data_IF_536301199075
#
_entry.id   IF_536301199075
#
_cell.length_a   1.000
_cell.length_b   1.000
_cell.length_c   1.000
_cell.angle_alpha   90.00
_cell.angle_beta   90.00
_cell.angle_gamma   90.00
#
_symmetry.space_group_name_H-M   'P 1'
#
loop_
_entity.id
_entity.type
_entity.pdbx_description
1 polymer ?
#
# COMPACT_ATOMS: atom_id res chain seq x y z
N UNK A 1 64.64 73.59 13.93
CA UNK A 1 66.17 73.84 12.61
C UNK A 1 66.95 73.43 13.37
N UNK A 2 67.75 71.90 12.85
CA UNK A 2 68.22 72.06 11.31
C UNK A 2 67.79 70.77 11.05
N UNK A 3 67.49 69.85 9.78
CA UNK A 3 67.44 69.61 8.53
C UNK A 3 68.39 68.60 8.67
N UNK A 4 67.91 67.47 7.85
CA UNK A 4 68.54 66.53 6.76
C UNK A 4 70.01 65.51 7.32
N UNK A 5 69.32 64.67 6.64
CA UNK A 5 69.95 63.79 5.37
C UNK A 5 69.52 62.55 5.17
N UNK A 6 69.01 62.31 4.00
CA UNK A 6 68.43 60.84 3.33
C UNK A 6 69.83 60.22 3.43
N UNK A 7 69.48 58.89 3.13
CA UNK A 7 70.48 57.46 2.82
C UNK A 7 69.12 56.24 2.35
N UNK A 8 69.21 56.22 1.13
CA UNK A 8 68.65 55.39 0.33
C UNK A 8 69.84 54.26 0.73
N UNK A 9 68.90 53.16 0.54
CA UNK A 9 69.28 51.32 0.60
C UNK A 9 68.92 50.76 -0.26
N UNK A 10 69.40 49.96 -1.11
CA UNK A 10 68.85 49.41 -2.22
C UNK A 10 67.98 47.88 -1.62
N UNK A 11 66.52 47.90 -2.12
CA UNK A 11 66.18 46.98 -1.95
C UNK A 11 66.59 46.03 -2.73
N UNK A 12 67.08 44.18 -2.76
CA UNK A 12 67.36 43.11 -3.51
C UNK A 12 65.81 42.92 -4.18
N UNK A 13 65.84 41.98 -5.20
CA UNK A 13 64.51 41.51 -6.32
C UNK A 13 63.97 39.69 -5.42
N UNK A 14 63.12 40.56 -4.81
CA UNK A 14 62.31 38.55 -4.45
C UNK A 14 62.04 38.05 -5.59
N UNK A 15 62.65 37.00 -6.01
CA UNK A 15 62.24 35.63 -6.29
C UNK A 15 61.15 35.06 -5.91
N UNK A 16 60.32 35.52 -7.33
CA UNK A 16 58.98 34.57 -7.19
C UNK A 16 58.96 33.17 -7.58
N UNK A 17 58.91 32.16 -6.81
CA UNK A 17 59.36 30.94 -7.46
C UNK A 17 57.95 30.73 -7.66
N UNK A 18 57.37 29.49 -8.97
CA UNK A 18 56.26 29.89 -9.11
C UNK A 18 55.37 28.68 -9.12
N UNK A 19 53.95 28.80 -8.67
CA UNK A 19 53.06 27.99 -7.78
C UNK A 19 53.43 26.06 -8.66
N UNK A 20 52.92 24.86 -7.56
CA UNK A 20 53.26 24.03 -8.66
C UNK A 20 51.66 23.96 -9.02
N UNK A 21 51.69 23.71 -10.09
CA UNK A 21 50.41 23.01 -10.76
C UNK A 21 49.59 22.29 -10.16
N UNK A 22 48.11 22.47 -10.08
CA UNK A 22 47.10 21.29 -9.40
C UNK A 22 46.70 20.61 -10.46
N UNK A 23 47.14 19.70 -9.41
CA UNK A 23 46.64 18.15 -10.36
C UNK A 23 44.67 18.33 -11.08
N UNK A 24 44.86 18.20 -12.58
CA UNK A 24 43.28 17.78 -12.68
C UNK A 24 42.54 16.99 -12.33
N UNK A 25 41.85 17.72 -11.62
CA UNK A 25 40.38 17.02 -11.07
C UNK A 25 40.21 15.31 -12.11
N UNK A 26 39.79 13.80 -12.43
CA UNK A 26 39.66 12.93 -12.82
C UNK A 26 38.34 13.65 -13.24
N UNK A 27 38.52 13.43 -14.44
CA UNK A 27 37.17 13.86 -15.52
C UNK A 27 36.11 12.60 -15.03
N UNK A 28 35.13 12.94 -14.34
CA UNK A 28 34.04 11.62 -14.13
C UNK A 28 33.38 11.62 -14.89
N UNK A 29 33.65 10.13 -15.67
CA UNK A 29 32.89 9.88 -16.58
C UNK A 29 30.91 10.05 -16.42
N UNK A 30 30.55 10.76 -18.24
CA UNK A 30 29.17 10.78 -17.79
C UNK A 30 28.34 9.41 -17.22
N UNK A 31 27.49 9.47 -16.36
CA UNK A 31 26.54 8.62 -15.54
C UNK A 31 26.36 7.54 -17.34
N UNK A 32 26.31 6.21 -17.20
CA UNK A 32 25.70 5.30 -18.22
C UNK A 32 24.48 5.35 -18.70
N UNK A 33 23.70 5.53 -19.76
CA UNK A 33 22.43 5.72 -20.04
C UNK A 33 22.24 4.64 -19.07
N UNK A 34 20.88 4.87 -18.04
CA UNK A 34 20.14 4.80 -17.23
C UNK A 34 19.88 3.31 -18.32
N UNK A 35 20.38 1.69 -17.84
CA UNK A 35 19.71 0.59 -19.07
C UNK A 35 18.23 0.54 -19.09
N UNK A 36 17.96 0.50 -20.14
CA UNK A 36 15.90 0.86 -20.12
C UNK A 36 15.38 -0.06 -19.53
N UNK A 37 14.60 0.51 -18.76
CA UNK A 37 14.26 -0.76 -17.73
C UNK A 37 12.66 -0.54 -18.02
N UNK A 38 12.38 -1.89 -18.15
CA UNK A 38 10.99 -2.59 -18.60
C UNK A 38 9.88 -2.64 -17.44
N UNK A 39 8.68 -2.14 -17.35
CA UNK A 39 7.96 -1.89 -16.05
C UNK A 39 6.91 -3.29 -16.61
N UNK A 40 6.88 -4.16 -15.27
CA UNK A 40 5.69 -5.00 -15.24
C UNK A 40 4.81 -4.81 -13.98
N UNK A 41 3.80 -5.05 -14.13
CA UNK A 41 2.19 -5.29 -13.65
C UNK A 41 1.88 -6.68 -12.62
N UNK A 42 1.83 -7.27 -11.88
CA UNK A 42 1.21 -7.99 -11.39
C UNK A 42 0.01 -8.06 -10.90
N UNK A 43 -1.13 -8.62 -11.34
CA UNK A 43 -2.25 -9.01 -10.59
C UNK A 43 -2.65 -9.80 -9.96
N UNK A 44 -2.54 -10.07 -8.37
CA UNK A 44 -2.57 -11.06 -7.42
C UNK A 44 -3.80 -11.04 -6.20
N UNK A 45 -3.77 -12.15 -5.57
CA UNK A 45 -4.45 -12.58 -4.50
C UNK A 45 -3.54 -13.05 -3.19
N UNK A 46 -4.65 -12.85 -2.40
CA UNK A 46 -3.55 -13.61 -0.91
C UNK A 46 -4.53 -13.76 0.55
N UNK A 47 -4.28 -14.96 1.09
CA UNK A 47 -4.70 -14.88 2.23
C UNK A 47 -3.62 -14.23 3.23
N UNK A 48 -4.38 -13.18 4.16
CA UNK A 48 -3.37 -12.28 4.46
C UNK A 48 -2.78 -12.90 5.85
N UNK A 49 -3.67 -14.38 6.31
CA UNK A 49 -3.02 -14.93 7.88
C UNK A 49 -2.10 -15.26 8.01
N UNK A 50 -0.47 -15.94 7.44
CA UNK A 50 0.41 -15.70 7.29
C UNK A 50 1.18 -14.56 7.62
N UNK A 51 0.78 -13.56 7.36
CA UNK A 51 1.45 -12.39 6.30
C UNK A 51 1.67 -11.28 7.96
N UNK A 52 2.52 -11.16 8.55
CA UNK A 52 2.94 -9.34 8.88
C UNK A 52 2.49 -8.30 8.40
N UNK A 53 1.43 -8.43 7.65
CA UNK A 53 1.19 -7.46 6.33
C UNK A 53 1.69 -7.63 5.23
N UNK A 54 1.13 -6.39 4.27
CA UNK A 54 1.78 -6.01 2.78
C UNK A 54 3.05 -6.28 3.22
N UNK A 55 3.98 -4.66 3.75
CA UNK A 55 4.89 -4.21 3.72
C UNK A 55 6.07 -4.94 4.14
N UNK A 56 7.32 -4.93 3.82
CA UNK A 56 8.68 -5.88 3.84
C UNK A 56 9.05 -5.03 5.00
N UNK A 57 9.20 -5.92 6.00
CA UNK A 57 10.00 -5.55 7.74
C UNK A 57 10.80 -6.58 7.79
N UNK A 58 11.53 -6.30 8.78
CA UNK A 58 13.47 -6.71 8.92
C UNK A 58 12.26 -8.07 9.75
N UNK A 59 12.63 -9.48 9.80
CA UNK A 59 12.82 -10.96 10.43
C UNK A 59 11.08 -11.06 10.62
N UNK A 60 10.08 -10.29 9.08
CA UNK A 60 8.77 -10.47 9.32
C UNK A 60 8.65 -11.40 7.82
N UNK A 61 8.08 -12.37 7.85
CA UNK A 61 7.30 -13.36 6.72
C UNK A 61 6.06 -11.99 6.14
N UNK A 62 5.88 -11.36 5.19
CA UNK A 62 5.55 -10.07 4.82
C UNK A 62 5.07 -10.98 3.20
N UNK A 63 4.20 -10.32 3.02
CA UNK A 63 3.09 -10.30 1.41
C UNK A 63 4.40 -9.45 0.00
N UNK A 64 4.96 -8.80 0.54
CA UNK A 64 5.92 -7.65 -0.12
C UNK A 64 7.49 -8.88 -0.52
N UNK A 65 7.88 -9.08 0.76
CA UNK A 65 9.07 -10.49 1.22
C UNK A 65 9.11 -11.08 -0.15
N UNK A 66 8.11 -11.72 0.58
CA UNK A 66 7.53 -13.23 -0.31
C UNK A 66 8.20 -12.93 -2.19
N UNK A 67 6.89 -11.69 -2.59
CA UNK A 67 7.22 -11.45 -3.84
C UNK A 67 8.82 -10.80 -4.43
N UNK A 68 9.25 -10.09 -3.45
CA UNK A 68 10.59 -10.06 -3.98
C UNK A 68 11.15 -10.77 -3.82
N UNK A 69 11.58 -11.66 -3.12
CA UNK A 69 12.17 -12.56 -2.97
C UNK A 69 12.13 -13.93 -4.26
N UNK A 70 10.73 -13.91 -4.37
CA UNK A 70 10.77 -14.96 -5.51
C UNK A 70 10.83 -14.37 -6.89
N UNK A 71 10.71 -13.24 -7.44
CA UNK A 71 10.91 -12.21 -8.58
C UNK A 71 12.40 -12.13 -8.22
N UNK A 72 13.13 -11.84 -7.40
CA UNK A 72 14.56 -12.11 -7.39
C UNK A 72 15.47 -13.24 -7.91
N UNK A 73 14.74 -14.20 -7.36
CA UNK A 73 15.12 -16.02 -8.03
C UNK A 73 15.52 -16.15 -9.57
N UNK A 74 13.61 -15.61 -9.63
CA UNK A 74 13.42 -16.23 -11.15
C UNK A 74 14.01 -14.78 -12.30
N UNK A 75 14.57 -13.66 -11.64
CA UNK A 75 14.93 -12.47 -12.76
C UNK A 75 16.54 -12.38 -12.26
N UNK A 76 16.98 -13.42 -11.50
CA UNK A 76 18.20 -12.75 -10.86
C UNK A 76 18.68 -11.82 -10.74
N UNK A 77 18.62 -10.91 -10.52
CA UNK A 77 18.44 -9.48 -9.90
C UNK A 77 17.46 -8.98 -8.69
N UNK A 78 18.00 -8.35 -8.08
CA UNK A 78 17.38 -7.43 -6.98
C UNK A 78 15.72 -6.81 -7.34
N UNK A 79 14.97 -7.04 -6.81
CA UNK A 79 13.47 -6.27 -7.27
C UNK A 79 12.98 -5.82 -6.05
N UNK A 80 12.65 -5.08 -6.29
CA UNK A 80 11.60 -3.80 -5.38
C UNK A 80 10.22 -3.17 -6.17
N UNK A 81 9.25 -3.91 -5.64
CA UNK A 81 8.10 -3.77 -5.51
C UNK A 81 7.01 -2.64 -5.51
N UNK A 82 6.30 -1.70 -6.03
CA UNK A 82 5.40 -0.82 -5.41
C UNK A 82 3.89 -1.33 -5.80
N UNK A 83 3.02 -1.29 -4.68
CA UNK A 83 1.79 -1.74 -4.53
C UNK A 83 0.92 -0.93 -4.50
N UNK A 84 -0.35 -0.91 -5.15
CA UNK A 84 -1.76 0.12 -5.34
C UNK A 84 -2.26 0.41 -3.35
N UNK A 85 -2.10 -1.06 -2.56
CA UNK A 85 -2.39 -0.47 -1.19
C UNK A 85 -1.83 -1.58 -0.26
N UNK A 86 -1.15 -1.26 0.76
CA UNK A 86 -0.74 -1.63 1.71
C UNK A 86 -2.02 -2.13 2.77
N UNK A 87 -1.67 -3.22 3.13
CA UNK A 87 -3.11 -4.42 3.70
C UNK A 87 -2.12 -4.27 5.26
N UNK A 88 -2.57 -4.35 6.39
CA UNK A 88 -2.40 -4.81 7.48
C UNK A 88 -2.33 -6.26 7.64
N UNK A 89 -1.41 -6.28 8.89
CA UNK A 89 -1.34 -7.67 9.32
C UNK A 89 -2.47 -8.61 9.04
N UNK A 90 -2.99 -10.03 8.60
CA UNK A 90 -4.28 -10.48 9.13
C UNK A 90 -5.10 -10.50 8.13
N UNK A 91 -4.98 -9.08 7.03
CA UNK A 91 -6.14 -8.52 5.93
C UNK A 91 -5.72 -9.14 4.57
N UNK A 92 -6.62 -9.79 4.13
CA UNK A 92 -6.68 -10.81 2.65
C UNK A 92 -6.91 -9.63 1.43
N UNK A 93 -6.48 -10.10 0.44
CA UNK A 93 -6.76 -9.30 -0.75
C UNK A 93 -7.23 -10.18 -1.84
N UNK A 94 -8.16 -10.18 -2.91
CA UNK A 94 -8.54 -10.68 -3.96
C UNK A 94 -8.51 -9.90 -5.01
N UNK A 95 -7.28 -8.88 -5.09
CA UNK A 95 -7.53 -8.37 -6.12
C UNK A 95 -6.33 -6.82 -5.96
N UNK A 96 -5.34 -7.65 -5.30
CA UNK A 96 -4.51 -6.42 -5.03
C UNK A 96 -3.61 -6.63 -6.73
N UNK A 97 -2.62 -5.24 -7.17
CA UNK A 97 -2.15 -5.05 -7.85
C UNK A 97 -0.91 -4.46 -7.35
N UNK A 98 0.63 -5.07 -7.88
CA UNK A 98 1.82 -4.74 -8.33
C UNK A 98 2.69 -4.00 -9.05
N UNK A 99 3.64 -3.40 -8.83
CA UNK A 99 4.31 -3.19 -10.33
C UNK A 99 6.14 -3.01 -9.98
N UNK A 100 6.85 -3.74 -10.72
CA UNK A 100 8.28 -3.36 -10.34
C UNK A 100 8.73 -3.29 -11.88
N UNK A 101 10.07 -2.84 -11.94
CA UNK A 101 10.60 -2.44 -12.99
C UNK A 101 11.99 -3.81 -13.33
N UNK A 102 12.12 -4.24 -14.33
CA UNK A 102 13.61 -5.07 -14.67
C UNK A 102 14.32 -4.41 -15.62
N UNK A 103 15.95 -4.44 -15.61
CA UNK A 103 17.03 -4.56 -16.23
C UNK A 103 16.49 -5.70 -17.13
N UNK A 104 16.07 -5.76 -18.27
CA UNK A 104 16.30 -6.58 -19.22
C UNK A 104 17.70 -7.24 -19.88
N UNK A 105 18.84 -5.80 -20.08
CA UNK A 105 20.57 -6.55 -20.03
C UNK A 105 20.60 -7.76 -19.18
N UNK A 106 20.10 -8.27 -17.94
CA UNK A 106 19.91 -9.55 -17.11
C UNK A 106 19.70 -10.39 -18.07
N UNK A 107 20.41 -11.60 -18.30
CA UNK A 107 20.14 -12.42 -19.69
C UNK A 107 18.76 -13.09 -19.12
N UNK A 108 18.90 -13.32 -17.80
CA UNK A 108 17.77 -14.38 -17.31
C UNK A 108 16.13 -13.76 -17.26
N UNK A 109 16.37 -12.68 -16.86
CA UNK A 109 14.85 -11.57 -16.61
C UNK A 109 14.55 -11.07 -18.18
N UNK A 110 15.31 -11.31 -19.51
CA UNK A 110 14.96 -10.71 -20.81
C UNK A 110 14.28 -12.56 -21.18
N UNK A 111 14.85 -13.53 -20.84
CA UNK A 111 14.32 -14.69 -21.32
C UNK A 111 13.07 -15.12 -20.57
N UNK A 112 12.97 -14.91 -19.29
CA UNK A 112 12.22 -15.34 -17.96
C UNK A 112 10.69 -14.37 -18.56
N UNK A 113 10.93 -12.98 -19.24
CA UNK A 113 9.65 -12.19 -19.80
C UNK A 113 8.95 -12.85 -21.54
N UNK A 114 9.59 -13.44 -22.01
CA UNK A 114 9.54 -13.78 -23.44
C UNK A 114 8.10 -14.89 -23.44
N UNK A 115 7.96 -15.28 -22.23
CA UNK A 115 6.16 -15.94 -22.30
C UNK A 115 5.95 -15.20 -21.00
N UNK A 116 5.13 -14.31 -21.00
CA UNK A 116 4.34 -13.82 -19.22
C UNK A 116 3.57 -15.08 -18.68
N UNK A 117 2.99 -15.93 -19.58
CA UNK A 117 2.06 -17.31 -19.01
C UNK A 117 2.90 -17.90 -18.22
N UNK A 118 4.31 -18.47 -18.89
CA UNK A 118 4.64 -19.26 -17.95
C UNK A 118 5.80 -18.82 -16.98
N UNK A 119 6.35 -17.23 -17.16
CA UNK A 119 6.58 -16.50 -15.95
C UNK A 119 5.25 -16.60 -15.07
N UNK A 120 4.10 -16.35 -14.88
CA UNK A 120 2.83 -15.84 -14.39
C UNK A 120 3.15 -17.81 -13.33
N UNK A 121 3.13 -18.84 -13.96
CA UNK A 121 2.97 -20.39 -13.53
C UNK A 121 4.64 -20.27 -12.60
N UNK A 122 5.16 -19.62 -12.94
CA UNK A 122 6.70 -20.08 -12.45
C UNK A 122 6.57 -19.11 -11.11
N UNK A 123 6.15 -17.84 -11.04
CA UNK A 123 6.29 -17.17 -10.00
C UNK A 123 4.95 -17.37 -9.07
N UNK A 124 3.85 -18.26 -9.53
CA UNK A 124 2.79 -18.85 -8.82
C UNK A 124 3.44 -19.57 -7.77
N UNK A 125 4.17 -20.75 -8.45
CA UNK A 125 4.28 -21.91 -7.97
C UNK A 125 5.76 -21.54 -6.54
N UNK A 126 6.66 -20.31 -6.93
CA UNK A 126 7.79 -19.96 -6.18
C UNK A 126 7.28 -18.74 -4.77
N UNK A 127 5.67 -18.46 -4.97
CA UNK A 127 5.50 -17.52 -3.52
C UNK A 127 4.32 -18.73 -2.72
N UNK A 128 4.23 -19.55 -3.04
CA UNK A 128 3.87 -20.18 -2.06
C UNK A 128 2.01 -20.24 -2.25
N UNK A 129 1.68 -21.24 -1.38
CA UNK A 129 0.19 -21.29 -1.15
C UNK A 129 -1.02 -20.39 -1.19
N UNK A 130 -0.08 -19.58 -0.25
CA UNK A 130 -0.81 -18.29 0.34
C UNK A 130 -1.35 -16.92 -0.54
N UNK A 131 -0.21 -16.97 -1.79
CA UNK A 131 -0.37 -15.84 -2.79
C UNK A 131 -0.78 -16.83 -4.01
N UNK A 132 -1.43 -15.78 -4.86
CA UNK A 132 -1.56 -16.89 -6.38
C UNK A 132 -2.10 -15.40 -7.06
N UNK A 133 -0.48 -15.18 -7.96
CA UNK A 133 -0.21 -14.54 -9.00
C UNK A 133 -1.52 -14.76 -10.71
N UNK A 134 -2.77 -13.75 -10.27
CA UNK A 134 -3.41 -14.09 -11.50
C UNK A 134 -2.77 -13.83 -12.84
N UNK A 135 -2.37 -12.64 -13.16
CA UNK A 135 -1.59 -12.34 -14.39
C UNK A 135 -0.56 -11.14 -13.90
N UNK A 136 0.32 -11.26 -15.32
CA UNK A 136 1.54 -10.61 -15.35
C UNK A 136 1.26 -10.10 -16.58
N UNK A 137 1.72 -8.48 -16.74
CA UNK A 137 1.86 -7.91 -18.44
C UNK A 137 2.66 -6.71 -18.10
N UNK A 138 3.60 -6.47 -19.20
CA UNK A 138 3.86 -5.05 -19.56
C UNK A 138 3.15 -3.84 -19.33
N UNK A 139 3.57 -2.84 -18.92
CA UNK A 139 2.54 -1.99 -18.78
C UNK A 139 3.47 -0.30 -19.36
N UNK A 140 3.25 0.64 -19.71
CA UNK A 140 3.98 1.74 -19.66
C UNK A 140 4.45 1.86 -18.26
N UNK A 141 6.21 2.95 -19.01
CA UNK A 141 6.68 3.07 -17.55
C UNK A 141 6.26 4.30 -16.65
N UNK A 142 5.06 5.45 -17.59
CA UNK A 142 4.55 6.21 -16.28
C UNK A 142 2.85 5.22 -15.45
N UNK A 143 2.64 4.01 -15.82
CA UNK A 143 2.05 3.32 -14.80
C UNK A 143 2.77 3.01 -13.45
N UNK A 144 2.05 4.02 -12.68
CA UNK A 144 2.20 3.63 -11.02
C UNK A 144 1.58 2.65 -10.79
N UNK A 145 1.30 1.09 -9.72
CA UNK A 145 0.14 0.58 -8.92
C UNK A 145 -0.22 1.43 -7.94
N UNK A 146 0.00 2.37 -7.33
CA UNK A 146 -0.67 3.20 -5.97
C UNK A 146 -1.03 4.27 -6.86
N UNK A 147 -0.47 5.27 -7.43
CA UNK A 147 -0.51 6.90 -7.92
C UNK A 147 -1.55 6.28 -9.06
N UNK A 148 -1.54 5.44 -10.15
CA UNK A 148 -2.63 5.24 -11.00
C UNK A 148 -3.85 5.11 -10.82
N UNK A 149 -3.82 4.49 -9.38
CA UNK A 149 -5.04 3.63 -8.81
C UNK A 149 -6.33 4.84 -8.51
N UNK A 150 -7.38 4.79 -9.34
CA UNK A 150 -8.71 6.32 -9.13
C UNK A 150 -9.25 5.40 -7.64
N UNK A 151 -9.48 4.33 -7.70
CA UNK A 151 -9.78 3.88 -6.45
C UNK A 151 -9.66 2.25 -5.96
N UNK A 152 -9.89 1.80 -4.54
CA UNK A 152 -9.90 0.97 -3.92
C UNK A 152 -11.41 0.39 -3.11
N UNK A 153 -11.61 -0.80 -3.65
CA UNK A 153 -12.92 -1.27 -2.87
C UNK A 153 -12.71 -2.37 -1.51
N UNK A 154 -12.79 -2.26 -0.36
CA UNK A 154 -12.81 -3.32 0.64
C UNK A 154 -14.06 -4.02 0.95
N UNK A 155 -14.31 -5.43 1.22
CA UNK A 155 -15.16 -5.76 1.92
C UNK A 155 -15.01 -6.23 3.36
N UNK A 156 -15.53 -5.74 4.41
CA UNK A 156 -15.48 -6.49 5.58
C UNK A 156 -16.72 -7.35 5.95
N UNK A 157 -16.83 -8.31 6.50
CA UNK A 157 -17.55 -9.49 6.83
C UNK A 157 -17.86 -10.07 8.22
N UNK A 158 -19.06 -9.68 8.82
CA UNK A 158 -19.01 -9.94 9.95
C UNK A 158 -20.23 -10.82 10.01
N UNK A 159 -20.14 -12.08 11.48
CA UNK A 159 -21.28 -12.92 11.75
C UNK A 159 -21.97 -12.49 12.91
N UNK A 160 -23.23 -12.14 13.04
CA UNK A 160 -23.66 -11.47 14.19
C UNK A 160 -24.88 -12.46 14.85
N UNK A 161 -24.68 -13.82 14.73
CA UNK A 161 -25.59 -15.01 15.43
C UNK A 161 -24.60 -15.57 16.29
N UNK A 162 -25.11 -15.88 17.46
CA UNK A 162 -24.18 -16.67 18.67
C UNK A 162 -23.75 -17.88 17.93
N UNK A 163 -23.33 -18.39 16.94
CA UNK A 163 -23.16 -19.81 16.66
C UNK A 163 -21.96 -19.48 15.59
N UNK A 164 -20.49 -19.80 15.72
CA UNK A 164 -19.83 -19.70 14.90
C UNK A 164 -19.22 -20.83 14.08
N UNK A 165 -19.46 -20.49 12.60
CA UNK A 165 -18.86 -21.76 11.61
C UNK A 165 -17.48 -21.56 11.80
N UNK A 166 -16.65 -22.86 12.31
CA UNK A 166 -15.46 -22.59 12.61
C UNK A 166 -14.63 -22.40 11.26
N UNK A 167 -15.00 -23.04 9.92
CA UNK A 167 -14.54 -22.90 8.58
C UNK A 167 -14.28 -21.96 8.13
N UNK A 168 -15.22 -20.66 8.81
CA UNK A 168 -15.21 -18.94 8.11
C UNK A 168 -14.43 -18.43 9.08
N UNK A 169 -13.63 -18.80 10.23
CA UNK A 169 -13.00 -17.95 11.04
C UNK A 169 -11.87 -17.30 10.91
N UNK A 170 -11.39 -17.52 9.14
CA UNK A 170 -10.31 -16.43 8.94
C UNK A 170 -11.10 -16.09 7.86
N UNK A 171 -11.94 -15.61 7.67
CA UNK A 171 -12.68 -14.42 6.18
C UNK A 171 -14.09 -13.72 6.70
N UNK A 172 -14.03 -13.94 8.09
CA UNK A 172 -15.24 -12.94 8.75
C UNK A 172 -15.18 -12.99 10.18
N UNK A 173 -15.82 -11.91 10.89
CA UNK A 173 -15.36 -11.58 12.20
C UNK A 173 -16.44 -12.07 12.78
N UNK A 174 -16.38 -12.80 14.15
CA UNK A 174 -17.50 -13.33 14.66
C UNK A 174 -17.86 -12.36 15.98
N UNK A 175 -18.69 -11.55 15.49
CA UNK A 175 -19.75 -10.73 16.85
C UNK A 175 -20.27 -11.55 17.86
N UNK A 176 -20.99 -12.74 17.84
CA UNK A 176 -21.94 -12.86 18.52
C UNK A 176 -22.85 -12.62 19.26
N UNK A 177 -23.64 -11.78 18.93
CA UNK A 177 -24.81 -11.22 19.63
C UNK A 177 -25.33 -10.20 18.22
N UNK A 178 -26.59 -10.12 17.11
CA UNK A 178 -27.59 -9.87 16.83
C UNK A 178 -27.22 -7.91 16.46
N UNK A 179 -26.74 -7.37 15.46
CA UNK A 179 -26.74 -6.17 15.28
C UNK A 179 -27.78 -5.75 14.36
N UNK A 180 -28.03 -3.74 14.88
CA UNK A 180 -29.02 -3.53 13.77
C UNK A 180 -28.59 -2.65 13.13
N UNK A 181 -29.30 -3.59 11.83
CA UNK A 181 -27.99 -2.95 10.12
C UNK A 181 -28.98 -1.69 10.41
N UNK A 182 -30.10 -1.71 10.32
CA UNK A 182 -30.79 0.14 10.05
C UNK A 182 -29.85 1.11 10.70
N UNK A 183 -29.62 0.93 12.51
CA UNK A 183 -28.13 1.65 13.34
C UNK A 183 -27.09 1.92 12.62
N UNK A 184 -26.40 0.70 12.08
CA UNK A 184 -25.38 0.69 11.49
C UNK A 184 -25.42 1.72 10.27
N UNK A 185 -26.17 1.20 9.61
CA UNK A 185 -26.67 2.51 7.69
C UNK A 185 -26.71 3.78 8.36
N UNK A 186 -27.64 4.57 9.51
CA UNK A 186 -27.86 5.42 10.21
C UNK A 186 -26.40 6.06 10.19
N UNK A 187 -25.08 5.40 11.37
CA UNK A 187 -24.06 5.98 11.79
C UNK A 187 -23.25 6.01 10.12
N UNK A 188 -23.26 4.74 9.44
CA UNK A 188 -22.41 5.29 8.17
C UNK A 188 -22.59 6.31 7.28
N UNK A 189 -23.68 6.97 7.35
CA UNK A 189 -24.30 8.00 6.33
C UNK A 189 -22.97 9.12 6.64
N UNK A 190 -22.86 9.72 7.88
CA UNK A 190 -21.74 10.60 8.14
C UNK A 190 -20.33 10.38 7.89
N UNK A 191 -20.18 9.56 7.32
CA UNK A 191 -18.81 9.61 6.98
C UNK A 191 -18.29 9.53 4.98
N UNK A 192 -19.99 9.35 4.49
CA UNK A 192 -19.67 9.94 3.20
C UNK A 192 -19.51 11.26 2.95
N UNK A 193 -18.34 11.03 1.67
CA UNK A 193 -17.90 12.19 1.26
C UNK A 193 -16.34 12.14 1.29
N UNK A 194 -16.03 13.63 1.48
CA UNK A 194 -15.05 14.06 1.89
C UNK A 194 -14.36 14.68 3.33
N UNK A 195 -13.51 14.25 3.98
CA UNK A 195 -13.47 14.59 6.08
C UNK A 195 -12.02 14.33 5.94
N UNK A 196 -11.20 14.74 7.44
CA UNK A 196 -10.35 14.42 7.88
C UNK A 196 -10.95 12.77 8.79
N UNK A 197 -10.26 12.16 8.21
CA UNK A 197 -10.65 11.00 9.45
C UNK A 197 -9.41 10.47 9.93
N UNK A 198 -9.10 11.21 10.85
CA UNK A 198 -7.79 11.28 12.00
C UNK A 198 -8.32 10.25 12.84
N UNK A 199 -9.59 10.30 13.42
CA UNK A 199 -9.98 9.55 14.82
C UNK A 199 -10.31 8.20 13.88
N UNK A 200 -10.28 7.87 12.75
CA UNK A 200 -10.20 6.86 12.12
C UNK A 200 -8.79 6.14 12.17
N UNK A 201 -7.45 7.19 11.56
CA UNK A 201 -6.60 6.86 11.20
C UNK A 201 -5.32 6.11 12.59
N UNK A 202 -4.65 5.12 11.83
CA UNK A 202 -3.41 5.24 12.63
C UNK A 202 -2.25 6.20 11.70
N UNK A 203 -2.02 7.41 12.37
CA UNK A 203 -1.39 8.47 11.54
C UNK A 203 0.06 7.69 11.02
N UNK A 204 0.42 8.29 9.94
CA UNK A 204 2.11 7.67 9.92
C UNK A 204 2.38 9.14 9.38
N UNK A 205 3.10 8.84 9.65
CA UNK A 205 4.23 10.10 9.57
C UNK A 205 4.42 11.10 8.18
N UNK A 206 4.11 12.03 8.65
CA UNK A 206 4.36 13.42 7.27
C UNK A 206 2.86 12.71 6.49
N UNK A 207 1.57 12.04 6.66
CA UNK A 207 0.83 12.01 5.83
C UNK A 207 -0.48 12.28 6.82
N UNK A 208 -1.14 13.15 5.11
CA UNK A 208 -2.67 13.68 5.85
C UNK A 208 -3.67 12.40 6.06
N UNK A 209 -4.84 13.06 7.01
CA UNK A 209 -5.84 12.06 7.45
C UNK A 209 -6.86 12.30 6.33
N UNK A 210 -6.82 13.37 5.78
CA UNK A 210 -8.21 13.55 4.83
C UNK A 210 -8.04 12.72 3.77
N UNK A 211 -9.60 11.80 3.64
CA UNK A 211 -9.82 11.24 2.65
C UNK A 211 -11.37 11.54 1.73
N UNK A 212 -11.90 10.70 0.88
CA UNK A 212 -13.14 10.40 0.39
C UNK A 212 -13.25 9.64 0.61
N UNK A 213 -14.34 9.24 0.83
CA UNK A 213 -15.28 7.78 1.55
C UNK A 213 -16.37 7.76 -0.14
N UNK A 214 -16.49 7.51 -0.67
CA UNK A 214 -17.04 7.11 -1.97
C UNK A 214 -18.79 6.35 -1.67
N UNK A 215 -18.24 5.22 -0.79
CA UNK A 215 -19.36 4.41 -0.26
C UNK A 215 -19.08 3.56 0.76
N UNK A 216 -20.18 3.32 1.37
CA UNK A 216 -19.83 2.52 2.42
C UNK A 216 -21.16 1.97 2.43
N UNK A 217 -21.59 0.65 2.07
CA UNK A 217 -22.82 0.04 2.07
C UNK A 217 -23.04 -1.11 2.77
N UNK A 218 -23.91 -1.23 3.59
CA UNK A 218 -23.61 -2.25 4.53
C UNK A 218 -25.35 -3.37 4.36
N UNK A 219 -25.44 -4.60 3.96
CA UNK A 219 -26.22 -5.46 3.64
C UNK A 219 -26.55 -7.02 4.69
N UNK A 220 -27.16 -7.40 4.78
CA UNK A 220 -27.51 -8.87 5.30
C UNK A 220 -27.88 -9.85 4.41
N UNK A 221 -26.79 -10.42 3.40
CA UNK A 221 -26.98 -10.99 2.35
C UNK A 221 -27.20 -12.86 2.83
N UNK A 222 -27.34 -13.03 4.16
CA UNK A 222 -27.91 -14.14 4.83
C UNK A 222 -28.31 -13.77 6.47
N UNK A 223 -28.81 -14.66 7.13
CA UNK A 223 -29.09 -14.99 8.21
C UNK A 223 -27.64 -14.72 9.07
N UNK A 224 -27.69 -13.97 10.19
CA UNK A 224 -26.09 -13.89 10.87
C UNK A 224 -25.52 -13.09 10.24
N UNK A 225 -25.68 -13.27 9.02
CA UNK A 225 -23.61 -12.59 8.32
C UNK A 225 -24.37 -10.78 7.80
N UNK A 226 -23.24 -10.00 7.76
CA UNK A 226 -23.64 -8.33 7.30
C UNK A 226 -21.97 -8.39 6.64
N UNK A 227 -22.27 -7.60 5.78
CA UNK A 227 -21.17 -7.88 4.76
C UNK A 227 -21.46 -6.05 4.69
N UNK A 228 -20.16 -5.52 5.25
CA UNK A 228 -19.61 -3.70 5.01
C UNK A 228 -18.99 -3.36 3.93
N UNK A 229 -19.22 -3.33 2.49
CA UNK A 229 -18.10 -2.47 1.00
C UNK A 229 -18.54 -1.21 1.30
N UNK A 230 -16.85 -0.82 1.40
CA UNK A 230 -16.13 0.09 1.54
C UNK A 230 -15.63 0.89 0.04
N UNK A 231 -15.54 1.77 -0.22
CA UNK A 231 -15.22 2.43 -1.76
C UNK A 231 -14.62 4.01 -2.06
N UNK A 232 -13.38 4.14 -2.18
CA UNK A 232 -13.18 5.50 -2.30
C UNK A 232 -11.37 5.34 -2.86
N UNK A 233 -11.38 6.66 -3.44
CA UNK A 233 -10.06 6.99 -4.04
C UNK A 233 -8.58 6.08 -3.33
N UNK A 234 -8.34 6.67 -1.99
CA UNK A 234 -7.21 5.95 -1.00
C UNK A 234 -7.79 5.92 0.82
N UNK A 235 -7.67 4.94 1.32
CA UNK A 235 -7.74 5.04 2.80
C UNK A 235 -6.25 5.16 3.54
N UNK A 236 -6.20 5.83 4.76
CA UNK A 236 -5.36 5.65 5.32
C UNK A 236 -5.41 4.40 6.54
N UNK A 237 -4.00 4.37 7.26
CA UNK A 237 -3.69 3.14 7.94
C UNK A 237 -4.81 2.95 9.14
N UNK A 238 -5.40 1.84 9.11
CA UNK A 238 -6.42 1.06 9.85
C UNK A 238 -7.87 1.90 9.56
N UNK A 239 -7.83 2.67 8.53
CA UNK A 239 -9.31 3.35 8.36
C UNK A 239 -10.53 2.80 8.43
N UNK A 240 -10.47 1.89 7.48
CA UNK A 240 -11.62 0.94 7.01
C UNK A 240 -11.99 0.15 8.29
N UNK A 241 -10.97 -1.03 9.16
CA UNK A 241 -11.19 -1.54 10.37
C UNK A 241 -11.73 -0.30 11.52
N UNK A 242 -10.77 0.86 11.69
CA UNK A 242 -11.64 1.16 12.84
C UNK A 242 -13.14 1.68 12.62
N UNK A 243 -13.23 2.24 11.48
CA UNK A 243 -14.63 2.50 10.80
C UNK A 243 -15.72 1.40 11.13
N UNK A 244 -15.12 0.27 10.84
CA UNK A 244 -15.85 -1.40 11.09
C UNK A 244 -16.25 -1.26 12.65
N UNK A 245 -15.09 -1.21 13.77
CA UNK A 245 -15.21 -1.44 14.75
C UNK A 245 -16.14 -0.13 15.32
N UNK A 246 -16.39 1.03 14.95
CA UNK A 246 -17.12 2.12 15.72
C UNK A 246 -18.88 1.52 15.15
N UNK A 247 -18.99 1.34 13.81
CA UNK A 247 -20.41 0.57 13.45
C UNK A 247 -21.07 -0.04 13.95
N UNK A 248 -19.69 -1.50 14.88
CA UNK A 248 -20.60 -2.55 15.35
C UNK A 248 -21.02 -2.23 16.62
N UNK A 249 -20.01 -1.21 17.18
CA UNK A 249 -20.55 -0.58 18.86
C UNK A 249 -22.10 0.05 19.11
N UNK A 250 -22.32 0.93 17.53
CA UNK A 250 -23.44 1.17 17.12
C UNK A 250 -24.69 -0.22 16.58
N UNK A 251 -24.07 -1.03 16.05
CA UNK A 251 -24.89 -1.96 15.48
C UNK A 251 -25.54 -2.60 17.51
N UNK A 252 -24.38 -2.46 18.13
CA UNK A 252 -24.96 -3.31 19.68
C UNK A 252 -26.14 -2.55 20.67
N UNK A 253 -25.97 -1.36 20.09
CA UNK A 253 -26.50 -0.31 20.94
C UNK A 253 -25.76 0.50 21.47
N UNK A 254 -24.75 0.14 21.82
CA UNK A 254 -23.76 0.73 22.63
C UNK A 254 -23.66 2.04 22.90
N UNK A 255 -23.86 2.57 21.41
CA UNK A 255 -23.89 3.92 20.78
C UNK A 255 -24.79 4.50 20.44
N UNK A 256 -25.26 5.59 20.11
CA UNK A 256 -26.19 5.75 19.45
C UNK A 256 -25.54 6.40 17.43
N UNK A 257 -26.22 6.11 16.94
CA UNK A 257 -25.50 6.44 15.33
C UNK A 257 -25.36 7.74 15.20
N UNK A 258 -25.47 8.67 15.71
CA UNK A 258 -25.00 10.03 15.64
C UNK A 258 -23.61 10.23 16.65
N UNK A 259 -23.54 9.56 17.01
CA UNK A 259 -21.82 9.27 18.11
C UNK A 259 -20.47 8.90 16.89
N UNK A 260 -21.08 8.39 15.85
CA UNK A 260 -20.43 8.42 14.58
C UNK A 260 -19.67 9.56 14.16
N UNK A 261 -20.40 10.46 13.79
CA UNK A 261 -20.16 11.98 13.50
C UNK A 261 -19.40 12.82 14.35
N UNK A 262 -19.91 12.27 15.61
CA UNK A 262 -18.41 13.32 16.59
C UNK A 262 -17.21 12.38 16.52
N UNK A 263 -17.55 11.27 16.58
CA UNK A 263 -16.04 10.64 16.60
C UNK A 263 -14.98 11.21 15.20
N UNK A 264 -15.97 11.44 14.32
CA UNK A 264 -15.24 12.61 13.14
C UNK A 264 -14.72 13.81 13.13
N UNK A 265 -15.53 14.70 14.61
CA UNK A 265 -15.37 15.88 14.75
C UNK A 265 -14.21 16.30 15.13
N UNK A 266 -14.04 15.03 16.52
CA UNK A 266 -12.79 15.38 17.28
C UNK A 266 -11.67 14.94 16.69
N UNK A 267 -11.00 13.92 15.86
CA UNK A 267 -10.13 14.00 15.15
C UNK A 267 -8.87 13.49 15.59
N UNK A 268 -8.97 13.08 17.03
CA UNK A 268 -8.12 11.99 17.86
C UNK A 268 -9.12 10.16 17.83
N UNK A 269 -7.63 9.99 17.86
CA UNK A 269 -7.86 8.46 17.55
C UNK A 269 -8.91 7.91 18.57
N UNK A 270 -8.45 8.72 19.90
CA UNK A 270 -8.73 8.09 21.65
C UNK A 270 -10.69 8.23 21.10
N UNK A 271 -11.38 8.92 20.70
CA UNK A 271 -12.38 9.15 20.60
C UNK A 271 -13.10 7.72 19.96
N UNK A 272 -12.83 7.30 18.86
CA UNK A 272 -12.94 6.02 18.22
C UNK A 272 -13.16 4.23 19.21
N UNK A 273 -13.89 3.15 18.37
CA UNK A 273 -14.36 2.27 19.22
C UNK A 273 -12.56 1.49 18.76
N UNK A 274 -12.68 0.00 19.61
CA UNK A 274 -11.75 -0.77 19.35
C UNK A 274 -11.71 -0.93 17.97
N UNK A 275 -10.35 -1.06 17.16
CA UNK A 275 -10.36 -1.73 15.85
C UNK A 275 -10.70 -3.02 15.99
N UNK A 276 -11.62 -3.38 14.26
CA UNK A 276 -12.42 -4.61 14.10
C UNK A 276 -10.64 -5.21 14.00
N UNK A 277 -11.03 -6.78 14.03
CA UNK A 277 -10.38 -7.76 14.03
C UNK A 277 -9.86 -7.70 12.29
N UNK A 278 -8.64 -8.07 11.77
CA UNK A 278 -7.87 -7.93 10.51
C UNK A 278 -8.71 -8.84 9.13
N UNK A 279 -8.82 -10.53 9.77
CA UNK A 279 -9.43 -11.20 9.02
C UNK A 279 -10.75 -10.74 8.35
N UNK A 280 -11.62 -10.18 8.76
CA UNK A 280 -12.90 -9.81 8.58
C UNK A 280 -13.08 -8.98 7.10
N UNK A 281 -11.66 -8.32 6.80
CA UNK A 281 -11.42 -7.31 5.73
C UNK A 281 -10.79 -7.97 4.58
N UNK A 282 -11.25 -7.92 3.12
CA UNK A 282 -10.27 -8.24 1.96
C UNK A 282 -10.47 -7.10 0.99
N UNK A 283 -9.62 -6.75 0.50
CA UNK A 283 -9.10 -6.02 -0.40
C UNK A 283 -9.58 -6.63 -1.48
N UNK A 284 -10.79 -6.33 -2.17
CA UNK A 284 -11.87 -7.10 -3.24
C UNK A 284 -11.58 -6.22 -4.81
N UNK A 285 -10.71 -5.01 -4.69
CA UNK A 285 -10.75 -4.73 -6.65
C UNK A 285 -9.80 -3.24 -5.94
N UNK A 286 -8.78 -3.32 -7.53
CA UNK A 286 -8.38 -2.23 -7.25
C UNK A 286 -8.62 -1.56 -8.73
N UNK A 287 -9.01 0.09 -8.96
CA UNK A 287 -9.47 0.38 -10.00
C UNK A 287 -8.66 1.36 -11.00
N UNK A 288 -8.40 1.42 -11.98
CA UNK A 288 -7.59 2.18 -13.11
C UNK A 288 -8.56 2.98 -13.88
N UNK A 289 -7.90 4.22 -13.86
CA UNK A 289 -8.82 5.13 -15.50
C UNK A 289 -8.38 4.14 -16.30
N UNK A 290 -9.64 4.86 -17.46
CA UNK A 290 -9.02 3.85 -19.25
C UNK A 290 -7.99 3.78 -19.58
N UNK A 291 -7.13 4.95 -19.65
CA UNK A 291 -5.81 4.84 -19.78
C UNK A 291 -5.12 3.49 -19.36
N UNK A 292 -5.51 2.69 -18.68
CA UNK A 292 -4.54 1.62 -17.97
C UNK A 292 -5.70 0.03 -18.29
N UNK A 293 -4.62 -1.05 -18.16
CA UNK A 293 -5.61 -2.26 -18.19
C UNK A 293 -6.57 -2.44 -17.03
N UNK A 294 -7.47 -2.94 -17.35
CA UNK A 294 -8.75 -2.79 -16.39
C UNK A 294 -8.00 -4.14 -15.37
N UNK A 295 -8.39 -4.81 -13.92
CA UNK A 295 -8.19 -5.51 -12.81
C UNK A 295 -8.49 -6.60 -13.61
N UNK A 296 -8.16 -7.84 -13.64
CA UNK A 296 -8.80 -8.92 -13.69
C UNK A 296 -10.23 -9.41 -12.71
N UNK A 297 -11.37 -9.62 -13.13
CA UNK A 297 -12.36 -9.46 -12.86
C UNK A 297 -11.97 -10.43 -11.26
N UNK A 298 -12.29 -10.16 -10.59
CA UNK A 298 -11.97 -10.99 -9.14
C UNK A 298 -13.72 -11.74 -9.60
N UNK A 299 -12.97 -13.13 -9.96
CA UNK A 299 -13.70 -14.53 -10.20
C UNK A 299 -14.14 -14.50 -8.71
N UNK A 300 -15.53 -14.16 -8.37
CA UNK A 300 -16.61 -14.71 -7.35
C UNK A 300 -16.82 -16.25 -7.96
N UNK A 301 -15.66 -17.14 -6.99
CA UNK A 301 -16.01 -17.99 -6.74
C UNK A 301 -17.58 -18.42 -5.76
N UNK A 302 -18.65 -17.72 -5.26
CA UNK A 302 -19.41 -18.05 -4.55
C UNK A 302 -19.29 -19.48 -3.99
N UNK A 303 -19.22 -19.58 -2.99
CA UNK A 303 -19.16 -20.53 -1.64
C UNK A 303 -19.64 -20.24 -0.80
#
# INVERSE_FOLDING_TARGET
>A
MPTLRTTTSPTSPRRTTPRPDRPASPLVPPPAPAAARTRYRIDLAYDGSPFAGFARQRDQVTVQGELETACGRVFDQPVELTCAGRTDRGVHALAQVVHLDLDLSVPRAARAVEDLGVLRARLDQQVGRAITIWQIRAVPAAFDARFSAAARRYRYRLVDAAVADPIRRHDRWQVGEPLSLTAMRAGARSLLGEHDFASFCRRAQGGTTVRRLDRLALSRPAQGRIDAVLDGPAFCHQQVRSIIGCLVEVGRGRRAPEWIAGVLAERDRQAAARVAPPHGLTLEQVRYGRRWPASPPVVARSG
#
